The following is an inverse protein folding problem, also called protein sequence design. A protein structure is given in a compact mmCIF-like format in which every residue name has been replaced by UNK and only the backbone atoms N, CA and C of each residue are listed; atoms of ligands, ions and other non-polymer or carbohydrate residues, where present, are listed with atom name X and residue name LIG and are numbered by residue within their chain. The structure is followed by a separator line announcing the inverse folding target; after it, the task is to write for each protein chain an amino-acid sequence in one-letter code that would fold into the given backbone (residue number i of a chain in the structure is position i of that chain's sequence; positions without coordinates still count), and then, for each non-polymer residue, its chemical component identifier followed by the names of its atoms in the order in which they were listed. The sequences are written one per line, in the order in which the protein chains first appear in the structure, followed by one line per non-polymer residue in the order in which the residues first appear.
data_IF_812743980446
#
_entry.id   IF_812743980446
#
_cell.length_a   1.000
_cell.length_b   1.000
_cell.length_c   1.000
_cell.angle_alpha   90.00
_cell.angle_beta   90.00
_cell.angle_gamma   90.00
#
_symmetry.space_group_name_H-M   'P 1'
#
loop_
_entity.id
_entity.type
_entity.pdbx_description
1 polymer ?
#
# COMPACT_ATOMS: atom_id res chain seq x y z
N UNK A 1 12.22 -2.69 -0.71
CA UNK A 1 13.06 -3.93 -0.81
C UNK A 1 12.87 -4.69 -0.30
N UNK A 2 12.86 -5.92 -1.78
CA UNK A 2 12.61 -7.54 -1.15
C UNK A 2 13.52 -7.88 -0.47
N UNK A 3 13.13 -8.64 0.63
CA UNK A 3 14.26 -9.48 1.39
C UNK A 3 14.66 -10.55 0.79
N UNK A 4 15.71 -10.68 0.40
CA UNK A 4 16.04 -11.44 -0.39
C UNK A 4 15.49 -13.00 0.22
N UNK A 5 14.90 -13.40 -0.41
CA UNK A 5 14.40 -14.91 -0.20
C UNK A 5 15.49 -15.93 0.33
N UNK A 6 15.49 -16.09 1.49
CA UNK A 6 16.84 -17.16 1.97
C UNK A 6 16.46 -18.68 1.97
N UNK A 7 17.23 -18.87 0.71
CA UNK A 7 17.49 -20.34 0.30
C UNK A 7 16.69 -21.67 0.94
N UNK A 8 15.37 -22.09 0.88
CA UNK A 8 15.33 -23.31 1.42
C UNK A 8 15.79 -24.60 1.59
N UNK A 9 15.63 -25.40 2.63
CA UNK A 9 16.94 -26.70 2.42
C UNK A 9 16.06 -27.50 1.28
N UNK A 10 14.98 -27.86 0.87
CA UNK A 10 14.25 -28.07 -0.02
C UNK A 10 14.98 -27.72 -1.42
N UNK A 11 14.76 -26.57 -1.32
CA UNK A 11 15.74 -26.18 -3.07
C UNK A 11 17.26 -26.02 -2.79
N UNK A 12 18.12 -26.16 -2.08
CA UNK A 12 19.34 -26.31 -2.05
C UNK A 12 19.47 -28.11 -2.44
N UNK A 13 18.69 -28.99 -1.71
CA UNK A 13 18.50 -30.61 -2.11
C UNK A 13 18.06 -30.50 -3.66
N UNK A 14 16.56 -30.35 -4.02
CA UNK A 14 16.54 -30.02 -5.57
C UNK A 14 17.58 -29.70 -6.57
N UNK A 15 18.17 -28.58 -6.39
CA UNK A 15 19.35 -28.06 -7.45
C UNK A 15 20.31 -28.59 -7.23
N UNK A 16 21.09 -29.20 -6.04
CA UNK A 16 22.52 -30.41 -5.87
C UNK A 16 22.03 -31.30 -6.95
N UNK A 17 20.74 -32.27 -6.65
CA UNK A 17 20.65 -33.20 -7.02
C UNK A 17 20.22 -33.26 -8.36
N UNK A 18 19.75 -32.02 -9.01
CA UNK A 18 20.11 -31.66 -10.69
C UNK A 18 20.90 -31.28 -11.02
N UNK A 19 21.78 -30.22 -10.44
CA UNK A 19 23.12 -30.47 -10.92
C UNK A 19 24.46 -31.86 -11.01
N UNK A 20 23.99 -32.28 -10.30
CA UNK A 20 24.50 -34.10 -9.92
C UNK A 20 24.42 -34.47 -11.39
N UNK A 21 23.19 -34.65 -11.85
CA UNK A 21 22.45 -35.76 -12.82
C UNK A 21 22.77 -34.80 -13.61
N UNK A 22 22.95 -33.77 -14.02
CA UNK A 22 23.68 -32.67 -15.22
C UNK A 22 24.89 -33.50 -15.31
N UNK A 23 25.78 -32.98 -14.17
CA UNK A 23 27.16 -33.56 -14.27
C UNK A 23 27.26 -35.02 -15.32
N UNK A 24 26.31 -35.99 -14.48
CA UNK A 24 26.57 -37.48 -14.90
C UNK A 24 25.75 -37.99 -16.27
N UNK A 25 25.16 -36.97 -16.74
CA UNK A 25 24.61 -37.28 -18.03
C UNK A 25 25.02 -36.62 -18.83
N UNK A 26 26.16 -35.45 -18.90
CA UNK A 26 26.74 -35.00 -19.75
C UNK A 26 28.32 -35.63 -19.93
N UNK A 27 28.87 -36.14 -18.84
CA UNK A 27 30.20 -37.04 -18.65
C UNK A 27 30.06 -38.77 -18.84
N UNK A 28 28.72 -39.33 -18.90
CA UNK A 28 28.11 -40.58 -19.08
C UNK A 28 29.32 -41.12 -20.10
N UNK A 29 29.46 -40.62 -21.01
CA UNK A 29 30.10 -41.45 -22.22
C UNK A 29 31.76 -40.42 -21.97
N UNK A 30 32.71 -41.51 -22.12
CA UNK A 30 34.30 -41.73 -22.04
C UNK A 30 34.83 -41.31 -22.94
N UNK A 31 35.64 -40.56 -23.35
CA UNK A 31 36.84 -40.86 -24.27
C UNK A 31 37.33 -42.03 -24.65
N UNK A 32 37.02 -43.10 -24.20
CA UNK A 32 37.09 -44.43 -24.81
C UNK A 32 36.32 -44.67 -25.93
N UNK A 33 34.54 -44.11 -25.35
CA UNK A 33 33.41 -44.72 -26.00
C UNK A 33 33.47 -43.76 -27.41
N UNK A 34 34.32 -42.70 -27.12
CA UNK A 34 34.08 -41.56 -28.21
C UNK A 34 35.54 -41.49 -29.42
N UNK A 35 36.57 -42.83 -28.86
CA UNK A 35 37.92 -42.99 -29.87
C UNK A 35 36.99 -44.60 -30.30
N UNK A 36 36.02 -45.72 -29.92
CA UNK A 36 35.86 -46.72 -30.54
C UNK A 36 35.06 -46.19 -31.84
N UNK A 37 34.00 -45.10 -32.15
CA UNK A 37 33.58 -44.58 -32.69
C UNK A 37 34.21 -43.78 -34.02
N UNK A 38 35.28 -43.22 -33.50
CA UNK A 38 36.22 -42.13 -34.13
C UNK A 38 37.62 -42.59 -34.47
N UNK A 39 37.81 -44.08 -34.49
CA UNK A 39 38.65 -44.75 -34.23
C UNK A 39 40.60 -44.31 -35.46
N UNK A 40 40.52 -44.24 -36.26
CA UNK A 40 40.80 -43.92 -37.52
C UNK A 40 41.44 -41.83 -36.85
N UNK A 41 40.70 -41.85 -36.90
CA UNK A 41 41.05 -39.48 -36.63
C UNK A 41 41.63 -39.96 -35.37
N UNK A 42 41.14 -40.08 -34.29
CA UNK A 42 41.96 -40.32 -32.77
C UNK A 42 43.33 -40.75 -32.89
N UNK A 43 44.01 -41.78 -33.68
CA UNK A 43 45.19 -42.31 -33.68
C UNK A 43 45.69 -41.20 -34.95
N UNK A 44 45.77 -40.52 -35.55
CA UNK A 44 46.07 -39.37 -36.72
C UNK A 44 46.12 -38.11 -35.86
N UNK A 45 45.76 -37.47 -34.68
CA UNK A 45 45.17 -36.51 -34.23
C UNK A 45 44.56 -36.40 -32.66
N UNK A 46 45.61 -37.23 -31.83
CA UNK A 46 45.24 -37.74 -30.22
C UNK A 46 44.89 -36.32 -29.99
N UNK A 47 45.97 -35.52 -29.97
CA UNK A 47 45.42 -34.41 -29.23
C UNK A 47 44.32 -33.21 -29.70
N UNK A 48 44.11 -33.16 -30.82
CA UNK A 48 42.75 -32.63 -31.73
C UNK A 48 41.50 -33.58 -30.86
N UNK A 49 41.48 -34.87 -31.05
CA UNK A 49 40.28 -35.11 -30.79
C UNK A 49 39.70 -35.27 -29.44
N UNK A 50 41.08 -35.04 -28.22
CA UNK A 50 40.52 -35.02 -26.97
C UNK A 50 40.30 -33.79 -26.67
N UNK A 51 40.63 -32.55 -27.26
CA UNK A 51 40.12 -31.34 -27.24
C UNK A 51 38.67 -31.39 -27.60
N UNK A 52 38.45 -31.73 -28.61
CA UNK A 52 36.81 -31.46 -29.30
C UNK A 52 36.09 -32.40 -28.68
N UNK A 53 36.25 -33.86 -27.91
CA UNK A 53 35.52 -34.08 -27.11
C UNK A 53 35.54 -33.43 -25.69
N UNK A 54 36.47 -33.01 -25.09
CA UNK A 54 36.04 -31.99 -23.90
C UNK A 54 35.56 -31.09 -24.22
N UNK A 55 35.32 -30.23 -25.48
CA UNK A 55 34.17 -29.11 -25.82
C UNK A 55 33.05 -29.35 -26.11
N UNK A 56 32.95 -30.71 -26.72
CA UNK A 56 31.85 -31.17 -26.75
C UNK A 56 30.84 -31.28 -25.16
N UNK A 57 31.48 -32.35 -24.94
CA UNK A 57 31.18 -32.44 -22.98
C UNK A 57 30.84 -31.62 -22.57
N UNK A 58 31.73 -30.11 -22.06
CA UNK A 58 31.35 -28.78 -21.61
C UNK A 58 30.13 -28.02 -22.33
N UNK A 59 30.01 -27.55 -23.37
CA UNK A 59 29.24 -27.24 -24.07
C UNK A 59 27.69 -28.37 -23.65
N UNK A 60 27.72 -29.19 -23.67
CA UNK A 60 26.71 -30.14 -23.72
C UNK A 60 25.98 -29.56 -22.04
N UNK A 61 26.72 -29.65 -21.41
CA UNK A 61 26.66 -29.46 -19.74
C UNK A 61 25.94 -27.59 -19.52
N UNK A 62 26.77 -26.28 -20.21
CA UNK A 62 26.47 -25.59 -20.20
C UNK A 62 24.97 -25.66 -21.21
N UNK A 63 24.63 -26.03 -22.15
CA UNK A 63 23.49 -25.72 -22.92
C UNK A 63 22.31 -26.63 -22.06
N UNK A 64 22.67 -27.68 -21.32
CA UNK A 64 21.38 -28.32 -20.64
C UNK A 64 21.21 -27.47 -19.57
N UNK A 65 22.42 -26.94 -18.46
CA UNK A 65 22.37 -26.20 -17.53
C UNK A 65 21.66 -24.71 -17.78
N UNK A 66 21.85 -23.85 -18.63
CA UNK A 66 21.47 -23.28 -18.92
C UNK A 66 19.86 -22.88 -19.67
N UNK A 67 19.30 -24.22 -20.35
CA UNK A 67 17.76 -24.58 -20.30
C UNK A 67 16.86 -24.69 -19.22
N UNK A 68 17.96 -25.31 -18.06
CA UNK A 68 17.18 -25.28 -16.83
C UNK A 68 16.91 -24.54 -16.23
N UNK A 69 17.66 -23.51 -16.15
CA UNK A 69 18.12 -22.01 -16.03
C UNK A 69 16.71 -20.95 -16.14
N UNK A 70 16.62 -21.10 -17.89
CA UNK A 70 15.41 -20.55 -18.10
C UNK A 70 14.35 -21.11 -17.81
N UNK A 71 13.97 -22.45 -17.51
CA UNK A 71 13.10 -23.23 -16.97
C UNK A 71 12.60 -22.66 -15.84
N UNK A 72 13.84 -22.39 -14.71
CA UNK A 72 13.23 -22.21 -13.56
C UNK A 72 12.84 -20.57 -13.49
N UNK A 73 13.04 -19.69 -14.53
CA UNK A 73 12.89 -18.74 -14.33
C UNK A 73 11.20 -18.46 -15.06
N UNK A 74 10.96 -19.16 -15.79
CA UNK A 74 9.69 -19.09 -16.78
C UNK A 74 8.82 -19.58 -15.61
N UNK A 75 8.98 -20.70 -14.96
CA UNK A 75 8.23 -21.64 -13.94
C UNK A 75 7.97 -20.87 -12.61
N UNK A 76 9.06 -20.33 -12.40
CA UNK A 76 9.46 -19.41 -10.38
C UNK A 76 9.30 -20.57 -9.76
N UNK A 77 10.02 -21.39 -10.51
CA UNK A 77 10.28 -22.99 -9.09
C UNK A 77 10.85 -22.69 -8.08
N UNK A 78 12.20 -21.77 -8.02
CA UNK A 78 12.89 -21.49 -6.74
C UNK A 78 11.77 -20.77 -5.93
N UNK A 79 11.44 -20.04 -6.15
CA UNK A 79 9.53 -19.39 -5.64
C UNK A 79 8.80 -20.49 -4.87
N UNK A 80 8.29 -21.81 -5.67
CA UNK A 80 6.96 -22.35 -5.72
C UNK A 80 7.94 -23.23 -4.82
N UNK A 81 9.28 -23.72 -5.14
CA UNK A 81 9.42 -24.77 -3.78
C UNK A 81 9.61 -24.07 -2.94
N UNK A 82 10.09 -22.91 -2.33
CA UNK A 82 10.43 -22.53 -1.67
C UNK A 82 9.13 -22.48 -0.39
N UNK A 83 8.17 -22.00 -1.25
CA UNK A 83 6.54 -21.79 -0.80
C UNK A 83 6.07 -22.71 -0.39
N UNK A 84 6.40 -24.33 -0.48
CA UNK A 84 5.89 -25.56 -0.81
C UNK A 84 7.26 -25.72 0.50
N UNK A 85 8.41 -25.51 0.70
CA UNK A 85 8.93 -25.92 2.28
C UNK A 85 8.24 -24.97 3.25
N UNK A 86 7.59 -23.74 2.96
CA UNK A 86 7.09 -23.38 4.13
C UNK A 86 5.79 -23.56 4.73
N UNK A 87 4.87 -24.10 3.78
CA UNK A 87 3.61 -25.12 3.74
C UNK A 87 4.01 -26.29 4.44
N UNK A 88 4.42 -26.91 3.95
CA UNK A 88 4.96 -27.94 4.56
C UNK A 88 5.26 -28.16 6.22
N UNK A 89 6.67 -27.01 6.19
CA UNK A 89 6.72 -27.05 7.45
C UNK A 89 6.05 -26.22 8.81
N UNK A 90 5.21 -25.59 8.10
CA UNK A 90 4.38 -25.17 8.98
C UNK A 90 3.22 -26.01 9.43
N UNK A 91 2.48 -26.90 8.19
CA UNK A 91 1.64 -27.78 8.62
C UNK A 91 1.86 -29.32 9.58
N UNK A 92 3.63 -29.27 9.33
CA UNK A 92 4.40 -30.16 10.17
C UNK A 92 4.01 -29.58 12.08
N UNK A 93 4.05 -28.17 11.79
CA UNK A 93 4.51 -27.43 13.15
C UNK A 93 2.49 -27.40 13.80
N UNK A 94 1.79 -27.53 12.72
CA UNK A 94 0.31 -27.32 13.40
C UNK A 94 0.60 -28.91 14.06
N UNK A 95 0.35 -29.89 13.09
CA UNK A 95 0.38 -31.68 13.36
C UNK A 95 0.98 -31.62 15.20
N UNK A 96 2.29 -31.36 14.99
CA UNK A 96 2.66 -31.29 16.27
C UNK A 96 1.61 -30.76 17.49
N UNK A 97 0.97 -29.75 17.41
CA UNK A 97 0.41 -28.97 18.50
C UNK A 97 -0.93 -29.77 18.41
N UNK A 98 -1.20 -31.04 17.16
CA UNK A 98 -2.80 -31.73 17.60
C UNK A 98 -3.73 -30.89 16.18
N UNK A 99 -3.46 -29.98 15.68
CA UNK A 99 -4.21 -29.17 15.06
C UNK A 99 -4.71 -30.09 13.56
N UNK A 100 -5.41 -31.18 13.96
CA UNK A 100 -5.66 -32.05 12.86
C UNK A 100 -7.03 -31.53 12.44
N UNK A 101 -7.99 -31.30 13.02
CA UNK A 101 -9.54 -31.45 12.36
C UNK A 101 -9.87 -29.64 11.97
N UNK A 102 -9.23 -29.01 11.00
CA UNK A 102 -9.67 -27.94 11.14
C UNK A 102 -10.55 -27.88 9.77
N UNK A 103 -11.25 -26.73 9.23
CA UNK A 103 -12.06 -26.31 8.20
C UNK A 103 -11.62 -25.92 7.09
N UNK A 104 -10.30 -25.31 7.24
CA UNK A 104 -9.57 -25.01 6.36
C UNK A 104 -8.18 -26.32 5.67
N UNK A 105 -8.69 -27.42 5.97
CA UNK A 105 -8.28 -28.58 5.60
C UNK A 105 -8.55 -29.27 3.93
N UNK A 106 -7.92 -29.20 3.35
CA UNK A 106 -8.31 -29.95 1.73
C UNK A 106 -8.70 -31.43 1.93
N UNK A 107 -9.68 -31.77 1.33
CA UNK A 107 -10.35 -32.66 1.26
C UNK A 107 -10.70 -33.37 -0.25
N UNK A 108 -9.97 -34.25 -0.76
CA UNK A 108 -10.98 -34.86 -2.01
C UNK A 108 -11.86 -34.16 -2.31
N UNK A 109 -13.14 -34.68 -1.79
CA UNK A 109 -14.63 -34.50 -1.73
C UNK A 109 -14.79 -32.47 -1.34
N UNK A 110 -14.50 -31.91 -1.91
CA UNK A 110 -14.59 -30.31 -1.32
C UNK A 110 -15.08 -29.68 -2.21
N UNK A 111 -16.36 -29.21 -2.01
CA UNK A 111 -17.27 -28.64 -2.54
C UNK A 111 -16.60 -27.35 -3.28
N UNK A 112 -16.42 -26.94 -4.33
CA UNK A 112 -15.90 -25.61 -4.69
C UNK A 112 -16.57 -24.52 -3.88
N UNK A 113 -17.64 -24.21 -4.03
CA UNK A 113 -18.38 -23.48 -3.02
C UNK A 113 -17.58 -23.41 -1.88
N UNK A 114 -17.32 -24.04 -1.14
CA UNK A 114 -16.86 -24.16 0.10
C UNK A 114 -15.32 -23.68 0.23
N UNK A 115 -14.56 -24.14 -0.86
CA UNK A 115 -12.93 -23.49 -1.33
C UNK A 115 -12.86 -22.18 -1.57
N UNK A 116 -14.29 -21.82 -2.26
CA UNK A 116 -14.13 -20.11 -1.94
C UNK A 116 -14.45 -19.05 -1.10
N UNK A 117 -15.64 -20.14 -0.73
CA UNK A 117 -15.97 -19.37 0.45
C UNK A 117 -14.38 -19.42 1.55
N UNK A 118 -14.42 -20.19 1.70
CA UNK A 118 -12.65 -20.94 2.83
C UNK A 118 -11.88 -19.17 2.63
N UNK A 119 -11.81 -18.93 0.83
CA UNK A 119 -10.82 -17.56 0.96
C UNK A 119 -11.01 -16.68 1.18
N UNK A 120 -12.82 -16.17 0.08
CA UNK A 120 -13.67 -14.89 0.33
C UNK A 120 -14.24 -14.37 1.64
N UNK A 121 -14.55 -15.55 2.84
CA UNK A 121 -14.89 -14.83 3.97
C UNK A 121 -14.12 -14.12 4.86
N UNK A 122 -12.99 -14.37 4.82
CA UNK A 122 -12.10 -13.41 5.75
C UNK A 122 -11.51 -12.01 5.26
N UNK A 123 -11.38 -11.93 4.30
CA UNK A 123 -11.62 -10.76 3.33
C UNK A 123 -12.62 -9.97 3.52
N UNK A 124 -13.83 -10.48 2.93
CA UNK A 124 -15.14 -9.99 3.31
C UNK A 124 -15.48 -9.34 4.70
N UNK A 125 -14.70 -10.29 5.94
CA UNK A 125 -14.72 -9.83 7.16
C UNK A 125 -14.04 -8.64 7.75
N UNK A 126 -12.60 -8.98 7.57
CA UNK A 126 -11.59 -7.43 7.19
C UNK A 126 -12.57 -6.26 6.65
N UNK A 127 -12.82 -6.31 4.97
CA UNK A 127 -13.61 -5.01 4.64
C UNK A 127 -14.56 -4.73 5.90
N UNK A 128 -15.26 -5.43 6.04
CA UNK A 128 -16.53 -5.18 6.95
C UNK A 128 -16.37 -4.79 7.93
N UNK A 129 -15.22 -5.11 8.95
CA UNK A 129 -14.43 -4.05 10.07
C UNK A 129 -13.86 -2.72 9.83
N UNK A 130 -13.01 -3.05 8.50
CA UNK A 130 -13.02 -1.58 8.04
C UNK A 130 -14.12 -0.24 8.23
N UNK A 131 -14.65 -0.95 7.48
CA UNK A 131 -16.13 -0.27 6.92
C UNK A 131 -16.54 0.46 7.89
N UNK A 132 -16.97 -0.83 9.22
CA UNK A 132 -17.03 -0.07 10.28
C UNK A 132 -16.48 0.84 11.24
N UNK A 133 -15.36 0.32 11.55
CA UNK A 133 -14.06 1.56 11.72
C UNK A 133 -14.48 3.20 11.37
N UNK A 134 -14.58 2.93 10.12
CA UNK A 134 -15.18 4.51 9.23
C UNK A 134 -16.42 4.80 9.42
N UNK A 135 -17.50 4.00 9.23
CA UNK A 135 -18.71 4.63 9.69
C UNK A 135 -18.85 5.10 10.84
N UNK A 136 -17.94 4.83 12.02
CA UNK A 136 -17.79 5.07 13.41
C UNK A 136 -17.41 6.50 13.47
N UNK A 137 -15.94 6.69 12.54
CA UNK A 137 -15.13 7.70 12.75
C UNK A 137 -16.39 9.12 11.82
N UNK A 138 -17.27 8.62 10.86
CA UNK A 138 -17.47 9.81 10.40
C UNK A 138 -18.71 10.32 10.96
N UNK A 139 -19.27 9.16 11.98
CA UNK A 139 -20.53 9.60 13.03
C UNK A 139 -19.83 10.63 14.22
N UNK A 140 -19.17 9.96 14.59
CA UNK A 140 -18.14 10.98 15.60
C UNK A 140 -17.87 12.14 15.54
N UNK A 141 -17.87 12.19 13.74
CA UNK A 141 -17.30 13.44 13.05
C UNK A 141 -18.22 14.48 13.05
N UNK A 142 -19.38 13.57 12.57
CA UNK A 142 -20.72 14.36 12.16
C UNK A 142 -21.60 14.68 13.46
N UNK A 143 -21.06 14.24 14.39
CA UNK A 143 -21.96 14.79 16.34
C UNK A 143 -21.31 15.91 16.09
N UNK A 144 -19.57 16.02 16.08
CA UNK A 144 -18.93 17.02 16.31
C UNK A 144 -19.53 18.25 15.87
N UNK A 145 -18.99 18.27 14.25
CA UNK A 145 -19.66 19.30 13.07
C UNK A 145 -21.34 19.22 13.36
N UNK A 146 -22.30 18.94 14.30
CA UNK A 146 -23.17 19.15 14.05
C UNK A 146 -23.25 20.41 15.88
N UNK A 147 -22.73 19.72 16.71
CA UNK A 147 -22.41 20.89 18.40
C UNK A 147 -22.01 21.69 17.81
N UNK A 148 -20.85 21.58 16.84
CA UNK A 148 -20.51 23.36 16.69
C UNK A 148 -21.56 23.74 15.96
N UNK A 149 -22.63 23.16 15.07
CA UNK A 149 -23.11 24.39 14.08
C UNK A 149 -23.87 24.98 14.96
N UNK A 150 -24.70 24.58 16.49
CA UNK A 150 -25.40 24.56 17.29
C UNK A 150 -25.22 25.64 18.06
N UNK A 151 -23.86 25.37 18.34
CA UNK A 151 -23.20 26.89 19.14
C UNK A 151 -23.04 28.13 18.30
N UNK A 152 -22.96 27.61 17.22
CA UNK A 152 -22.85 28.75 16.36
C UNK A 152 -23.54 29.30 15.84
N UNK A 153 -24.95 28.78 15.91
CA UNK A 153 -25.95 29.45 15.91
C UNK A 153 -26.91 30.19 16.37
N UNK A 154 -26.30 29.74 17.82
CA UNK A 154 -27.01 30.56 19.26
C UNK A 154 -26.02 31.50 19.15
N UNK A 155 -24.71 31.63 18.89
CA UNK A 155 -23.59 32.75 18.79
C UNK A 155 -24.03 34.12 17.73
N UNK A 156 -24.31 33.31 16.63
CA UNK A 156 -25.20 34.38 15.52
C UNK A 156 -26.00 35.16 16.06
N UNK A 157 -27.12 34.20 16.93
CA UNK A 157 -28.27 34.84 17.20
C UNK A 157 -28.20 36.02 18.27
N UNK A 158 -27.55 35.50 19.22
CA UNK A 158 -26.99 36.59 20.27
C UNK A 158 -25.78 37.96 19.60
N UNK A 159 -25.50 37.77 18.79
CA UNK A 159 -24.44 38.99 17.91
C UNK A 159 -25.88 39.46 17.54
N UNK A 160 -26.72 39.03 16.82
CA UNK A 160 -28.00 39.92 15.84
C UNK A 160 -28.79 40.86 17.38
N UNK A 161 -29.11 39.98 18.54
CA UNK A 161 -29.79 40.96 19.43
C UNK A 161 -28.75 41.84 19.72
N UNK A 162 -27.60 41.79 19.87
CA UNK A 162 -27.10 42.92 20.46
C UNK A 162 -26.63 44.27 19.24
N UNK A 163 -26.77 43.53 17.97
CA UNK A 163 -26.31 44.44 17.11
C UNK A 163 -28.10 45.01 17.18
N UNK A 164 -28.89 44.46 17.32
CA UNK A 164 -30.44 45.14 17.19
C UNK A 164 -30.46 46.11 18.29
N UNK A 165 -30.02 45.96 19.00
CA UNK A 165 -30.01 47.06 20.56
C UNK A 165 -29.27 48.13 19.96
N UNK A 166 -28.13 48.04 19.70
CA UNK A 166 -27.39 49.12 19.14
C UNK A 166 -27.58 49.66 17.96
N UNK A 167 -28.47 48.92 16.99
CA UNK A 167 -28.70 50.55 16.30
C UNK A 167 -30.33 51.06 16.53
N UNK A 168 -31.28 50.32 17.98
CA UNK A 168 -32.35 51.19 18.40
C UNK A 168 -31.27 52.37 18.74
N UNK A 169 -30.23 52.22 19.78
CA UNK A 169 -29.31 52.98 20.40
C UNK A 169 -29.66 53.99 18.63
N UNK A 170 -28.48 54.26 18.20
CA UNK A 170 -28.21 54.88 16.98
C UNK A 170 -29.51 55.75 16.26
N UNK A 171 -30.66 54.61 16.33
CA UNK A 171 -32.03 55.19 15.43
C UNK A 171 -32.45 56.60 16.82
N UNK A 172 -32.06 56.59 18.10
CA UNK A 172 -32.41 57.17 19.28
C UNK A 172 -31.43 58.47 19.24
N UNK A 173 -30.28 58.05 19.25
CA UNK A 173 -29.24 59.36 19.17
C UNK A 173 -29.76 60.52 17.51
N UNK A 174 -29.71 59.06 16.76
CA UNK A 174 -30.27 59.84 15.66
C UNK A 174 -31.28 61.08 15.65
N UNK A 175 -32.39 60.48 16.08
CA UNK A 175 -33.95 61.02 16.34
C UNK A 175 -33.62 62.48 16.95
N UNK A 176 -32.76 62.36 18.44
CA UNK A 176 -32.31 63.27 18.78
C UNK A 176 -31.68 64.36 18.26
N UNK A 177 -30.84 64.23 17.72
CA UNK A 177 -29.91 64.87 16.67
C UNK A 177 -30.74 65.64 16.09
N UNK A 178 -31.56 64.87 15.21
CA UNK A 178 -32.26 65.93 14.42
C UNK A 178 -33.23 66.39 14.98
N UNK A 179 -34.04 66.71 16.54
CA UNK A 179 -34.67 67.57 16.95
C UNK A 179 -33.99 69.18 17.86
N UNK A 180 -32.52 68.87 17.46
CA UNK A 180 -31.63 69.94 17.65
C UNK A 180 -32.06 70.96 16.62
N UNK A 181 -32.56 72.21 17.04
CA UNK A 181 -32.92 73.32 16.23
C UNK A 181 -31.11 73.93 15.53
N UNK A 182 -31.38 73.08 14.38
CA UNK A 182 -29.85 73.45 13.67
C UNK A 182 -29.76 74.83 13.21
N UNK A 183 -30.93 75.56 12.93
CA UNK A 183 -30.85 76.62 12.46
C UNK A 183 -31.09 77.92 13.62
N UNK A 184 -31.44 77.68 14.69
CA UNK A 184 -31.22 78.41 15.95
C UNK A 184 -29.89 78.21 16.31
N UNK A 185 -29.32 77.32 16.15
CA UNK A 185 -27.78 77.02 16.49
C UNK A 185 -26.79 77.91 15.82
N UNK A 186 -27.28 77.53 14.81
CA UNK A 186 -26.57 78.62 13.24
C UNK A 186 -26.89 79.75 13.49
N UNK A 187 -27.91 80.33 14.00
CA UNK A 187 -28.19 81.56 14.14
C UNK A 187 -27.53 82.29 15.83
N UNK A 188 -27.31 81.23 16.78
CA UNK A 188 -26.70 81.63 17.77
C UNK A 188 -24.81 82.00 17.36
N UNK A 189 -25.17 80.97 17.01
CA UNK A 189 -23.17 80.80 16.89
C UNK A 189 -23.05 82.14 15.32
N UNK A 190 -24.03 82.69 14.70
CA UNK A 190 -23.74 84.28 13.98
C UNK A 190 -23.97 85.34 14.91
N UNK A 191 -24.75 84.90 15.81
CA UNK A 191 -25.13 85.95 16.91
C UNK A 191 -23.73 86.20 18.03
N UNK A 192 -23.28 85.22 18.49
CA UNK A 192 -22.15 85.13 19.14
C UNK A 192 -20.82 85.77 18.29
N UNK A 193 -20.92 85.25 17.00
CA UNK A 193 -19.95 85.61 16.16
C UNK A 193 -19.91 87.21 15.83
N UNK A 194 -20.71 87.90 15.43
CA UNK A 194 -20.60 89.25 15.43
C UNK A 194 -21.07 89.71 16.67
N UNK A 195 -21.59 89.38 18.33
CA UNK A 195 -21.15 90.21 18.91
C UNK A 195 -19.39 90.08 19.49
N UNK A 196 -18.97 89.28 19.37
CA UNK A 196 -17.79 88.83 19.46
C UNK A 196 -16.69 90.11 18.43
N UNK A 197 -17.57 90.43 17.22
CA UNK A 197 -16.94 91.30 16.17
C UNK A 197 -17.30 92.67 16.74
N UNK A 198 -18.56 93.11 17.67
CA UNK A 198 -18.97 94.45 17.56
C UNK A 198 -18.35 94.31 18.86
N UNK A 199 -17.69 93.58 20.02
CA UNK A 199 -16.80 93.85 21.33
C UNK A 199 -15.27 94.03 20.98
N UNK A 200 -14.98 94.54 19.46
CA UNK A 200 -13.50 94.61 18.50
C UNK A 200 -13.65 96.30 18.22
N UNK A 201 -13.07 97.60 19.26
CA UNK A 201 -13.66 98.69 18.82
C UNK A 201 -12.12 98.45 17.31
N UNK A 202 -12.07 99.61 16.48
CA UNK A 202 -11.05 99.57 15.84
C UNK A 202 -9.58 99.82 16.32
#
# INVERSE_FOLDING_TARGET
MAKGTQDTKRWTHFHSALQLAINRAAHKWTYEDFQECFALWCKEEPHGAEGIFNTISRHMEDQVHASCERLFKDFNVRENINTLHAVVTEARVRKQRGEVDRKDLWREDLDPRAAVRARTVPVLQAESERLKETLQKLEEENIALYEETVKNMQNDRESKERIQELLQHADEVYSRWNKIPHDEIGLWSLQVAENMAATQPP
#
